data_IF_483514928134
#
_entry.id   IF_483514928134
#
_cell.length_a   1.000
_cell.length_b   1.000
_cell.length_c   1.000
_cell.angle_alpha   90.00
_cell.angle_beta   90.00
_cell.angle_gamma   90.00
#
_symmetry.space_group_name_H-M   'P 1'
#
loop_
_entity.id
_entity.type
_entity.pdbx_description
1 polymer ?
#
# COMPACT_ATOMS: atom_id res chain seq x y z
N UNK A 1 -3.83 -16.26 -11.97
CA UNK A 1 -3.96 -14.83 -11.78
C UNK A 1 -2.72 -14.52 -11.23
N UNK A 2 -2.06 -12.80 -12.06
CA UNK A 2 -1.00 -12.87 -11.69
C UNK A 2 -1.18 -11.46 -10.60
N UNK A 3 -0.36 -11.57 -9.43
CA UNK A 3 -0.33 -11.14 -8.43
C UNK A 3 0.31 -9.47 -8.75
N UNK A 4 0.03 -8.34 -8.05
CA UNK A 4 0.45 -7.34 -8.06
C UNK A 4 1.96 -7.23 -8.23
N UNK A 5 2.85 -7.77 -7.53
CA UNK A 5 4.29 -8.05 -7.35
C UNK A 5 4.97 -8.34 -8.58
N UNK A 6 4.24 -9.10 -9.51
CA UNK A 6 4.72 -9.55 -10.46
C UNK A 6 5.14 -8.20 -11.83
N UNK A 7 4.20 -7.33 -11.59
CA UNK A 7 4.04 -5.92 -12.23
C UNK A 7 5.64 -5.14 -11.57
N UNK A 8 6.31 -5.63 -10.49
CA UNK A 8 7.48 -4.55 -10.16
C UNK A 8 8.67 -5.18 -10.42
N UNK A 9 9.52 -3.45 -10.85
CA UNK A 9 10.95 -4.12 -11.51
C UNK A 9 11.83 -4.79 -10.42
N UNK A 10 11.51 -4.48 -9.23
CA UNK A 10 12.46 -5.26 -8.43
C UNK A 10 11.17 -5.51 -7.11
N UNK A 11 11.28 -6.86 -7.27
CA UNK A 11 10.54 -7.17 -6.25
C UNK A 11 11.36 -7.97 -4.42
N UNK A 12 12.38 -7.59 -4.93
CA UNK A 12 13.39 -7.83 -3.88
C UNK A 12 12.67 -8.14 -2.50
N UNK A 13 12.66 -6.42 -2.21
CA UNK A 13 12.58 -5.82 -1.21
C UNK A 13 10.85 -6.57 -0.43
N UNK A 14 9.76 -6.78 -1.21
CA UNK A 14 8.75 -7.34 -0.66
C UNK A 14 8.49 -8.93 -1.09
N UNK A 15 9.06 -9.74 -1.21
CA UNK A 15 9.58 -11.04 -1.12
C UNK A 15 10.46 -10.51 0.61
N UNK A 16 11.40 -10.36 0.34
CA UNK A 16 12.08 -9.98 2.16
C UNK A 16 11.35 -9.71 3.13
N UNK A 17 10.20 -9.56 3.09
CA UNK A 17 9.45 -9.04 4.08
C UNK A 17 8.46 -9.95 4.28
N UNK A 18 7.86 -10.41 2.93
CA UNK A 18 6.74 -11.38 2.98
C UNK A 18 6.84 -12.45 2.48
N UNK A 19 8.45 -13.15 2.33
CA UNK A 19 8.42 -14.49 1.69
C UNK A 19 7.46 -14.39 0.73
N UNK A 20 6.95 -15.72 0.16
CA UNK A 20 6.44 -16.28 -0.44
C UNK A 20 4.38 -15.75 -0.46
N UNK A 21 4.13 -15.36 0.55
CA UNK A 21 2.78 -14.92 1.40
C UNK A 21 2.83 -13.08 1.01
N UNK A 22 2.50 -13.02 -0.37
CA UNK A 22 2.44 -11.66 -0.39
C UNK A 22 0.90 -10.60 -0.47
N UNK A 23 0.94 -9.61 0.38
CA UNK A 23 0.19 -8.81 1.04
C UNK A 23 -1.39 -8.40 -0.40
N UNK A 24 -2.62 -8.67 -0.24
CA UNK A 24 -2.97 -8.01 -1.27
C UNK A 24 -3.28 -6.33 -1.29
N UNK A 25 -3.39 -5.93 -2.62
CA UNK A 25 -3.76 -4.20 -2.46
C UNK A 25 -5.39 -4.03 -2.46
N UNK A 26 -6.00 -4.73 -2.13
CA UNK A 26 -7.52 -4.71 -1.27
C UNK A 26 -7.59 -4.33 0.03
N UNK A 27 -8.47 -3.14 0.00
CA UNK A 27 -8.41 -2.16 1.26
C UNK A 27 -7.07 -1.50 2.21
N UNK A 28 -6.19 -1.61 1.17
CA UNK A 28 -5.37 -0.58 1.74
C UNK A 28 -5.40 0.93 2.32
N UNK A 29 -4.93 1.19 3.11
CA UNK A 29 -4.58 2.58 3.73
C UNK A 29 -3.82 3.57 2.59
N UNK A 30 -4.64 4.71 1.65
CA UNK A 30 -3.94 5.23 1.27
C UNK A 30 -3.77 6.56 1.45
N UNK A 31 -2.20 7.06 1.92
CA UNK A 31 -1.94 8.04 3.13
C UNK A 31 -1.71 9.64 2.12
N UNK A 32 -1.06 9.12 0.63
CA UNK A 32 -0.87 10.03 -0.06
C UNK A 32 -0.48 9.49 -1.61
N UNK A 33 -0.95 10.47 -2.53
CA UNK A 33 -1.05 10.07 -3.88
C UNK A 33 -0.35 11.43 -4.78
N UNK A 34 1.04 11.51 -5.14
CA UNK A 34 1.88 12.51 -5.36
C UNK A 34 1.67 12.55 -7.27
N UNK A 35 1.18 13.41 -7.74
CA UNK A 35 1.25 13.53 -9.23
C UNK A 35 2.85 14.33 -9.54
N UNK A 36 4.26 13.62 -10.18
CA UNK A 36 5.19 13.83 -10.22
C UNK A 36 5.03 14.99 -11.57
N UNK A 37 6.00 16.17 -11.05
CA UNK A 37 6.10 16.66 -12.51
C UNK A 37 7.07 17.25 -12.89
N UNK A 38 8.13 16.20 -13.03
CA UNK A 38 9.01 16.01 -13.53
C UNK A 38 9.39 14.37 -14.74
N UNK A 39 7.68 13.73 -15.01
CA UNK A 39 8.04 12.99 -15.83
C UNK A 39 6.28 11.98 -15.26
N UNK A 40 5.82 11.31 -16.45
CA UNK A 40 4.40 10.61 -16.14
C UNK A 40 4.70 9.29 -15.20
N UNK A 41 4.89 9.87 -13.97
CA UNK A 41 4.66 9.34 -13.17
C UNK A 41 3.76 9.54 -11.28
N UNK A 42 2.63 8.37 -11.18
CA UNK A 42 2.29 8.84 -9.82
C UNK A 42 2.80 7.62 -9.13
N UNK A 43 2.66 8.40 -7.61
CA UNK A 43 3.66 7.92 -6.13
C UNK A 43 2.46 7.53 -5.49
N UNK A 44 2.16 6.38 -4.76
CA UNK A 44 1.53 5.89 -3.95
C UNK A 44 1.94 6.00 -2.21
N UNK A 45 1.69 6.57 -1.37
CA UNK A 45 1.87 5.81 0.07
C UNK A 45 0.73 5.23 0.55
N UNK A 46 0.68 3.70 0.95
CA UNK A 46 -0.37 3.09 1.33
C UNK A 46 0.80 2.44 2.60
N UNK A 47 -0.42 1.90 3.55
CA UNK A 47 -0.40 1.11 4.61
C UNK A 47 -0.95 -0.31 3.94
N UNK A 48 -0.20 -0.77 3.90
CA UNK A 48 -0.41 -2.77 3.90
C UNK A 48 -1.69 -3.06 4.75
N UNK A 49 -2.52 -3.86 4.35
CA UNK A 49 -3.70 -4.16 5.59
C UNK A 49 -3.21 -5.76 6.31
N UNK A 50 -2.20 -6.72 5.78
CA UNK A 50 -1.62 -7.61 6.60
C UNK A 50 -0.43 -7.38 6.64
N UNK A 51 -0.01 -7.55 7.79
CA UNK A 51 0.96 -7.42 8.43
C UNK A 51 1.89 -9.20 8.65
N UNK A 52 3.62 -8.55 7.94
CA UNK A 52 3.90 -10.10 7.63
C UNK A 52 3.89 -11.12 9.13
N UNK A 53 3.95 -12.48 7.68
CA UNK A 53 3.83 -13.66 8.90
C UNK A 53 4.85 -13.62 9.78
N UNK A 54 6.36 -13.33 9.18
CA UNK A 54 7.28 -13.49 9.78
C UNK A 54 8.05 -12.27 9.46
N UNK A 55 7.47 -10.86 10.44
CA UNK A 55 8.61 -9.70 10.09
C UNK A 55 10.14 -9.51 10.85
N UNK A 56 10.56 -9.13 10.36
CA UNK A 56 12.08 -8.59 10.86
C UNK A 56 11.78 -8.40 11.96
N UNK A 57 13.09 -8.96 12.77
CA UNK A 57 13.00 -8.89 14.47
C UNK A 57 12.89 -7.58 15.06
N UNK A 58 13.33 -6.48 14.81
CA UNK A 58 13.47 -5.07 15.13
C UNK A 58 12.38 -4.69 15.36
N UNK A 59 11.32 -4.98 14.16
CA UNK A 59 9.99 -4.76 13.98
C UNK A 59 9.32 -5.00 15.49
N UNK A 60 9.48 -6.35 15.91
CA UNK A 60 8.47 -6.76 16.45
C UNK A 60 9.31 -6.11 18.13
N UNK A 61 10.65 -5.86 18.60
CA UNK A 61 10.75 -5.38 19.33
C UNK A 61 10.68 -3.82 19.42
N UNK A 62 10.41 -3.13 18.35
CA UNK A 62 9.96 -1.50 18.34
C UNK A 62 7.96 -1.85 18.08
N UNK A 63 7.64 -3.24 18.28
CA UNK A 63 6.22 -3.22 18.41
C UNK A 63 5.77 -2.20 17.22
N UNK A 64 6.14 -2.55 15.73
CA UNK A 64 5.29 -1.82 14.33
C UNK A 64 4.47 -2.95 14.74
N UNK A 65 3.14 -2.44 13.55
CA UNK A 65 2.19 -3.42 13.48
C UNK A 65 1.67 -3.49 12.30
N UNK A 66 2.14 -2.41 11.23
CA UNK A 66 1.78 -1.98 9.64
C UNK A 66 3.10 -1.66 8.94
N UNK A 67 3.38 -2.11 7.42
CA UNK A 67 3.98 -2.06 6.25
C UNK A 67 3.49 -1.05 5.63
N UNK A 68 4.16 0.19 5.69
CA UNK A 68 4.21 1.43 5.14
C UNK A 68 5.06 1.06 3.80
N UNK A 69 4.41 1.28 2.35
CA UNK A 69 5.18 1.48 1.41
C UNK A 69 5.10 2.29 0.25
N UNK A 70 6.12 2.39 -0.32
CA UNK A 70 5.68 3.82 -1.74
C UNK A 70 5.35 2.89 -3.02
N UNK A 71 4.73 2.73 -3.58
CA UNK A 71 4.65 2.26 -5.38
C UNK A 71 4.49 3.09 -6.22
N UNK A 72 5.48 3.03 -6.90
CA UNK A 72 5.48 4.31 -8.21
C UNK A 72 5.12 3.74 -9.11
N UNK A 73 3.80 4.27 -10.08
CA UNK A 73 4.11 4.07 -11.04
C UNK A 73 4.59 4.95 -12.24
N UNK A 74 5.33 4.38 -13.58
CA UNK A 74 5.82 4.78 -14.44
C UNK A 74 4.95 4.96 -15.78
N UNK A 75 5.26 6.11 -16.58
CA UNK A 75 4.72 5.98 -17.75
C UNK A 75 3.76 5.78 -17.66
N UNK A 76 2.50 6.85 -16.74
CA UNK A 76 1.32 6.82 -16.76
C UNK A 76 0.29 7.82 -17.29
N UNK A 77 0.07 7.32 -18.62
CA UNK A 77 -0.75 7.91 -19.23
C UNK A 77 -2.43 8.51 -19.20
N UNK A 78 -2.85 7.88 -17.89
CA UNK A 78 -4.65 8.08 -17.79
C UNK A 78 -4.18 8.04 -16.71
N UNK A 79 -4.81 8.70 -15.27
CA UNK A 79 -5.52 8.42 -13.61
C UNK A 79 -6.97 9.03 -13.58
N UNK A 80 -7.55 8.55 -12.44
CA UNK A 80 -8.63 8.83 -12.19
C UNK A 80 -8.77 8.37 -10.78
N UNK A 81 -9.30 9.42 -9.89
CA UNK A 81 -9.64 9.41 -8.52
C UNK A 81 -10.63 9.28 -8.41
N UNK A 82 -11.66 8.58 -7.36
CA UNK A 82 -12.73 8.37 -7.31
C UNK A 82 -12.92 8.83 -5.75
N UNK A 83 -13.57 9.83 -5.30
CA UNK A 83 -13.97 10.26 -4.00
C UNK A 83 -15.36 9.30 -3.83
N UNK A 84 -15.69 9.13 -1.99
CA UNK A 84 -16.97 8.93 -1.64
C UNK A 84 -17.02 9.68 -0.53
N UNK A 85 -18.41 9.64 -0.28
CA UNK A 85 -19.18 10.52 1.35
C UNK A 85 -18.58 9.57 2.30
N UNK A 86 -17.92 9.62 3.19
CA UNK A 86 -18.13 8.93 4.44
C UNK A 86 -19.39 9.69 5.61
N UNK A 87 -20.27 8.69 5.17
CA UNK A 87 -21.77 8.94 6.30
C UNK A 87 -21.17 8.37 7.53
N UNK A 88 -20.88 8.96 8.40
CA UNK A 88 -20.72 9.04 9.96
C UNK A 88 -22.11 8.91 10.74
N UNK A 89 -22.72 7.39 10.54
CA UNK A 89 -23.71 7.30 11.67
C UNK A 89 -23.02 7.46 12.75
N UNK A 90 -23.60 8.62 13.67
CA UNK A 90 -23.75 9.05 15.10
C UNK A 90 -24.70 8.02 15.46
N UNK A 91 -24.51 6.65 15.83
CA UNK A 91 -25.46 6.00 16.59
C UNK A 91 -25.29 6.72 18.45
N UNK A 92 -25.94 7.28 18.40
CA UNK A 92 -26.20 8.47 19.55
C UNK A 92 -27.20 7.08 20.49
N UNK A 93 -26.35 6.41 21.50
CA UNK A 93 -27.32 5.38 22.44
C UNK A 93 -27.82 6.53 23.58
N UNK A 94 -29.09 6.21 23.37
CA UNK A 94 -29.75 7.23 24.24
C UNK A 94 -30.30 5.77 25.21
#
# INVERSE_FOLDING_TARGET
MSHWTDFLVDKRKVTFIYGEDFPSLDKVNVHDVTFHRDGPTVTFRIDLRDYPLSPPKNWVENKFNTVQIQLSCSGVRYSSLQGGIIRHSLQTLI
#
